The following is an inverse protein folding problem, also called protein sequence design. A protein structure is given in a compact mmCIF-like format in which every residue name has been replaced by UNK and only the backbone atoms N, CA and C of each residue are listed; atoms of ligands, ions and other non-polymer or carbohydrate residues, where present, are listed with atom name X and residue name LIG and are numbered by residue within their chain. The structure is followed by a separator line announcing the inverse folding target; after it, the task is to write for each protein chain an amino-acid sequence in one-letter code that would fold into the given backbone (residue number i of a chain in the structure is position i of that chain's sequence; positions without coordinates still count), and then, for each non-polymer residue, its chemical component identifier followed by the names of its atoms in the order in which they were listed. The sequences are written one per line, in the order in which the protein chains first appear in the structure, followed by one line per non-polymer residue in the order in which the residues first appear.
data_IF_109926870598
#
_entry.id   IF_109926870598
#
_cell.length_a   1.000
_cell.length_b   1.000
_cell.length_c   1.000
_cell.angle_alpha   90.00
_cell.angle_beta   90.00
_cell.angle_gamma   90.00
#
_symmetry.space_group_name_H-M   'P 1'
#
loop_
_entity.id
_entity.type
_entity.pdbx_description
1 polymer ?
#
# COMPACT_ATOMS: atom_id res chain seq x y z
N UNK A 1 -42.25 2.20 11.03
CA UNK A 1 -41.74 1.31 9.94
C UNK A 1 -41.06 1.90 9.03
N UNK A 2 -39.78 1.05 9.09
CA UNK A 2 -39.00 0.96 7.81
C UNK A 2 -39.65 0.44 6.80
N UNK A 3 -40.05 1.13 5.48
CA UNK A 3 -40.10 0.83 3.71
C UNK A 3 -39.52 0.44 2.69
N UNK A 4 -39.05 -0.97 2.57
CA UNK A 4 -37.95 -0.85 1.60
C UNK A 4 -38.42 -0.14 -0.03
N UNK A 5 -37.74 0.68 -0.61
CA UNK A 5 -38.02 1.23 -1.73
C UNK A 5 -37.02 1.05 -2.71
N UNK A 6 -36.06 0.53 -2.69
CA UNK A 6 -35.41 -0.78 -3.73
C UNK A 6 -34.85 -1.05 -3.53
N UNK A 7 -34.85 -2.61 -4.10
CA UNK A 7 -34.07 -3.54 -4.20
C UNK A 7 -33.37 -4.02 -5.10
N UNK A 8 -32.06 -3.91 -5.51
CA UNK A 8 -31.24 -4.11 -6.98
C UNK A 8 -29.98 -4.95 -6.49
N UNK A 9 -29.78 -6.23 -7.34
CA UNK A 9 -29.23 -7.11 -7.73
C UNK A 9 -28.26 -6.83 -8.86
N UNK A 10 -26.89 -6.98 -8.73
CA UNK A 10 -26.01 -6.39 -10.48
C UNK A 10 -24.89 -7.20 -10.28
N UNK A 11 -24.27 -7.84 -10.92
CA UNK A 11 -23.18 -8.68 -11.14
C UNK A 11 -22.26 -7.73 -11.33
N UNK A 12 -20.97 -7.53 -10.40
CA UNK A 12 -19.97 -7.02 -9.72
C UNK A 12 -18.88 -8.04 -10.32
N UNK A 13 -17.77 -6.91 -9.88
CA UNK A 13 -16.54 -7.81 -10.55
C UNK A 13 -15.13 -7.20 -8.96
N UNK A 14 -14.36 -7.15 -9.09
CA UNK A 14 -13.04 -7.14 -8.46
C UNK A 14 -12.32 -7.25 -9.61
N UNK A 15 -11.26 -6.35 -9.86
CA UNK A 15 -10.25 -6.83 -10.91
C UNK A 15 -9.14 -6.92 -10.63
N UNK A 16 -8.93 -8.19 -11.07
CA UNK A 16 -7.32 -8.46 -11.53
C UNK A 16 -5.94 -7.06 -11.60
N UNK A 17 -5.31 -7.46 -10.45
CA UNK A 17 -4.26 -6.40 -10.38
C UNK A 17 -3.60 -5.47 -12.10
N UNK A 18 -3.20 -4.79 -12.33
CA UNK A 18 -2.40 -4.00 -13.31
C UNK A 18 -1.02 -4.38 -13.39
N UNK A 19 -0.41 -4.99 -14.20
CA UNK A 19 1.40 -5.44 -14.37
C UNK A 19 1.92 -4.52 -13.62
N UNK A 20 2.75 -4.94 -12.72
CA UNK A 20 3.74 -4.30 -11.53
C UNK A 20 5.04 -3.06 -12.26
N UNK A 21 4.69 -2.29 -11.92
CA UNK A 21 5.47 -1.31 -11.96
C UNK A 21 6.68 -1.11 -10.85
N UNK A 22 7.77 -0.15 -10.92
CA UNK A 22 8.54 0.40 -9.94
C UNK A 22 7.90 0.45 -8.65
N UNK A 23 6.98 1.74 -9.18
CA UNK A 23 6.14 2.41 -7.84
C UNK A 23 5.06 1.74 -7.11
N UNK A 24 4.50 0.74 -8.11
CA UNK A 24 4.05 -0.46 -7.57
C UNK A 24 4.32 -1.00 -6.51
N UNK A 25 5.71 -1.28 -6.87
CA UNK A 25 6.20 -2.59 -6.23
C UNK A 25 6.94 -1.57 -4.96
N UNK A 26 7.33 -0.51 -5.02
CA UNK A 26 7.71 0.74 -3.31
C UNK A 26 6.69 0.86 -2.70
N UNK A 27 5.18 0.93 -3.63
CA UNK A 27 4.28 1.00 -2.46
C UNK A 27 3.84 -0.22 -1.84
N UNK A 28 3.91 -1.21 -2.23
CA UNK A 28 3.70 -2.45 -2.03
C UNK A 28 4.55 -2.87 -0.84
N UNK A 29 5.66 -3.07 -1.23
CA UNK A 29 6.80 -3.29 0.41
C UNK A 29 6.10 -2.24 1.13
N UNK A 30 6.42 -1.23 0.77
CA UNK A 30 6.05 -0.33 2.59
C UNK A 30 4.74 -0.80 3.45
N UNK A 31 3.61 -0.98 2.23
CA UNK A 31 2.10 -0.88 3.20
C UNK A 31 2.30 -2.65 3.62
N UNK A 32 3.26 -3.52 2.71
CA UNK A 32 2.37 -5.10 2.67
C UNK A 32 3.96 -5.69 3.81
N UNK A 33 4.70 -5.26 2.93
CA UNK A 33 6.17 -6.02 3.24
C UNK A 33 7.38 -5.51 4.69
N UNK A 34 6.46 -4.37 4.98
CA UNK A 34 7.33 -3.57 5.73
C UNK A 34 8.67 -3.36 5.74
N UNK A 35 9.07 -3.04 4.24
CA UNK A 35 10.47 -2.69 3.58
C UNK A 35 10.30 -1.41 2.97
N UNK A 36 11.10 -0.43 3.37
CA UNK A 36 11.52 1.05 2.84
C UNK A 36 11.55 0.62 1.33
N UNK A 37 10.92 1.89 0.68
CA UNK A 37 11.29 1.66 -1.22
C UNK A 37 13.04 1.63 -1.69
N UNK A 38 13.34 2.07 -0.44
CA UNK A 38 15.51 1.66 -0.84
C UNK A 38 15.47 0.59 -0.94
N UNK A 39 14.89 -0.38 0.44
CA UNK A 39 15.27 -1.65 0.72
C UNK A 39 14.58 -2.16 -0.35
N UNK A 40 13.41 -2.43 -0.68
CA UNK A 40 12.78 -3.01 -1.85
C UNK A 40 13.44 -3.02 -3.28
N UNK A 41 14.08 -1.66 -3.35
CA UNK A 41 14.87 -1.29 -5.02
C UNK A 41 16.05 -2.31 -4.92
N UNK A 42 17.00 -2.00 -3.29
CA UNK A 42 18.32 -2.84 -3.09
C UNK A 42 17.73 -4.13 -3.24
N UNK A 43 16.75 -4.79 -2.68
CA UNK A 43 16.15 -6.41 -2.87
C UNK A 43 15.98 -6.60 -4.55
N UNK A 44 15.35 -5.78 -4.82
CA UNK A 44 14.67 -6.18 -6.59
C UNK A 44 16.13 -6.15 -7.48
N UNK A 45 17.23 -5.37 -7.55
CA UNK A 45 18.36 -6.00 -8.17
C UNK A 45 19.10 -6.75 -7.82
N UNK A 46 19.16 -6.58 -6.59
CA UNK A 46 19.40 -8.26 -5.92
C UNK A 46 19.08 -9.90 -7.39
N UNK A 47 17.47 -9.61 -6.99
CA UNK A 47 16.82 -10.84 -7.70
C UNK A 47 17.37 -10.58 -9.26
N UNK A 48 17.26 -9.25 -9.85
CA UNK A 48 17.13 -9.04 -11.02
C UNK A 48 18.85 -9.40 -11.57
N UNK A 49 19.61 -9.77 -10.56
CA UNK A 49 21.15 -9.78 -10.59
C UNK A 49 21.42 -11.48 -11.08
N UNK A 50 20.71 -11.61 -10.33
CA UNK A 50 20.46 -12.99 -9.86
C UNK A 50 19.56 -14.04 -11.28
N UNK A 51 19.11 -13.31 -11.74
CA UNK A 51 18.18 -13.57 -13.02
C UNK A 51 16.79 -14.24 -12.24
N UNK A 52 16.42 -13.73 -11.87
CA UNK A 52 15.10 -14.33 -10.82
C UNK A 52 13.55 -13.33 -10.92
N UNK A 53 13.92 -11.91 -11.07
CA UNK A 53 13.03 -11.14 -11.81
C UNK A 53 13.51 -10.33 -13.17
N UNK A 54 12.20 -9.26 -14.10
CA UNK A 54 12.92 -8.62 -14.88
C UNK A 54 13.30 -7.49 -14.03
N UNK A 55 13.83 -6.79 -15.10
CA UNK A 55 14.45 -5.14 -14.61
C UNK A 55 13.72 -4.25 -13.74
N UNK A 56 13.87 -4.62 -12.43
CA UNK A 56 12.93 -3.80 -11.47
C UNK A 56 12.32 -1.84 -11.81
N UNK A 57 13.66 -1.19 -12.57
CA UNK A 57 13.32 -0.03 -13.04
C UNK A 57 12.62 0.12 -14.11
N UNK A 58 11.01 0.52 -13.67
CA UNK A 58 10.09 0.55 -15.20
C UNK A 58 8.82 1.22 -14.42
N UNK A 59 8.35 1.78 -15.60
CA UNK A 59 7.15 2.22 -15.89
C UNK A 59 5.80 1.88 -16.52
N UNK A 60 6.55 0.36 -16.82
CA UNK A 60 5.91 -0.22 -18.01
C UNK A 60 4.71 -1.03 -16.97
N UNK A 61 3.59 -1.00 -17.24
CA UNK A 61 2.64 -1.49 -16.69
C UNK A 61 1.42 -2.33 -18.11
N UNK A 62 2.16 -2.66 -18.95
CA UNK A 62 1.66 -3.47 -19.57
C UNK A 62 2.44 -4.83 -20.38
N UNK A 63 2.01 -5.49 -20.89
CA UNK A 63 3.04 -6.68 -21.33
C UNK A 63 3.07 -6.89 -22.97
N UNK A 64 3.76 -7.18 -23.57
CA UNK A 64 4.24 -7.12 -24.96
C UNK A 64 2.99 -8.76 -25.17
N UNK A 65 2.68 -8.30 -26.54
CA UNK A 65 1.56 -9.25 -26.86
C UNK A 65 2.12 -10.47 -27.37
N UNK A 66 3.36 -10.71 -27.67
CA UNK A 66 4.55 -11.43 -28.35
C UNK A 66 4.88 -12.17 -27.06
N UNK A 67 5.22 -12.00 -26.15
CA UNK A 67 5.60 -12.59 -24.72
C UNK A 67 5.19 -13.42 -24.35
N UNK A 68 5.36 -14.77 -24.28
CA UNK A 68 5.37 -16.18 -23.58
C UNK A 68 5.12 -16.03 -22.03
N UNK A 69 3.76 -15.20 -22.01
CA UNK A 69 3.70 -15.27 -20.27
C UNK A 69 3.13 -16.87 -19.96
N UNK A 70 2.05 -17.49 -20.58
CA UNK A 70 1.92 -18.98 -20.06
C UNK A 70 3.68 -19.73 -19.81
N UNK A 71 4.44 -19.52 -20.41
CA UNK A 71 5.87 -20.65 -20.43
C UNK A 71 6.19 -19.56 -19.03
N UNK A 72 6.34 -18.38 -18.13
CA UNK A 72 6.69 -18.48 -17.27
C UNK A 72 5.72 -18.48 -16.28
N UNK A 73 4.07 -18.43 -16.26
CA UNK A 73 3.81 -19.32 -15.31
C UNK A 73 3.72 -20.74 -15.17
N UNK A 74 4.23 -21.58 -15.78
CA UNK A 74 4.68 -23.14 -16.21
C UNK A 74 5.99 -23.22 -15.17
N UNK A 75 6.76 -22.02 -15.19
CA UNK A 75 7.88 -22.26 -14.59
C UNK A 75 7.58 -21.73 -12.68
N UNK A 76 6.26 -21.66 -12.20
CA UNK A 76 6.04 -21.24 -11.07
C UNK A 76 5.26 -22.55 -10.67
N UNK A 77 4.79 -23.15 -11.28
CA UNK A 77 4.31 -24.68 -10.55
C UNK A 77 4.74 -25.64 -10.01
N UNK A 78 6.06 -25.52 -9.70
CA UNK A 78 6.67 -26.44 -8.43
C UNK A 78 6.62 -25.50 -6.93
N UNK A 79 6.03 -24.44 -6.99
CA UNK A 79 5.98 -23.97 -5.74
C UNK A 79 4.49 -24.13 -4.95
N UNK A 80 4.95 -25.09 -3.45
CA UNK A 80 4.00 -25.58 -2.27
C UNK A 80 3.01 -24.48 -2.34
N UNK A 81 3.07 -23.16 -2.38
CA UNK A 81 1.96 -22.23 -2.01
C UNK A 81 1.08 -21.43 -3.58
N UNK A 82 1.92 -21.54 -4.21
CA UNK A 82 0.74 -21.29 -5.50
C UNK A 82 0.39 -21.96 -6.55
N UNK A 83 1.91 -23.25 -6.50
CA UNK A 83 1.90 -23.82 -7.86
C UNK A 83 0.69 -24.89 -8.31
N UNK A 84 -0.49 -24.98 -7.57
CA UNK A 84 -2.27 -25.80 -8.12
C UNK A 84 -2.29 -24.31 -8.62
N UNK A 85 -2.27 -23.41 -8.38
CA UNK A 85 -2.85 -22.13 -8.82
C UNK A 85 -2.39 -21.34 -10.34
N UNK A 86 -1.02 -21.74 -10.39
CA UNK A 86 -0.64 -22.10 -11.60
C UNK A 86 -0.28 -22.93 -12.55
N UNK A 87 -0.82 -24.07 -12.26
CA UNK A 87 -0.75 -25.16 -13.08
C UNK A 87 -2.62 -24.96 -13.53
N UNK A 88 -3.23 -24.51 -12.45
CA UNK A 88 -4.62 -24.10 -13.50
C UNK A 88 -5.38 -23.50 -14.23
N UNK A 89 -3.95 -22.10 -14.11
CA UNK A 89 -3.86 -21.46 -15.50
C UNK A 89 -2.85 -22.13 -17.11
N UNK A 90 -2.21 -22.73 -16.25
CA UNK A 90 -1.30 -23.47 -17.78
C UNK A 90 -2.54 -24.50 -18.44
N UNK A 91 -3.99 -24.68 -17.08
CA UNK A 91 -4.49 -25.97 -18.08
C UNK A 91 -5.69 -24.88 -18.31
N UNK A 92 -5.71 -24.60 -18.84
CA UNK A 92 -7.01 -23.17 -19.52
C UNK A 92 -7.09 -22.14 -18.85
N UNK A 93 -7.06 -21.89 -17.17
CA UNK A 93 -7.40 -20.61 -16.88
C UNK A 93 -6.76 -19.55 -16.80
N UNK A 94 -5.47 -19.44 -17.83
CA UNK A 94 -4.79 -18.27 -18.38
C UNK A 94 -5.46 -17.41 -18.96
N UNK A 95 -5.37 -16.25 -18.44
CA UNK A 95 -6.04 -15.23 -19.39
C UNK A 95 -4.89 -14.22 -19.83
N UNK A 96 -5.17 -12.99 -20.59
CA UNK A 96 -3.88 -12.06 -20.82
C UNK A 96 -4.32 -10.95 -19.71
N UNK A 97 -2.63 -10.61 -19.60
CA UNK A 97 -2.80 -9.60 -18.17
C UNK A 97 -3.52 -8.21 -18.76
N UNK A 98 -4.40 -7.25 -17.88
CA UNK A 98 -4.57 -6.06 -18.33
C UNK A 98 -3.54 -5.01 -19.03
N UNK A 99 -4.31 -4.24 -19.65
CA UNK A 99 -3.02 -3.05 -20.24
C UNK A 99 -3.36 -2.15 -19.43
N UNK A 100 -2.25 -1.68 -18.88
CA UNK A 100 -2.53 -0.23 -18.02
C UNK A 100 -2.15 1.01 -19.55
N UNK A 101 -1.55 1.62 -18.68
CA UNK A 101 -1.35 3.04 -19.58
C UNK A 101 -0.06 3.58 -19.90
N UNK A 102 0.64 3.18 -19.57
CA UNK A 102 2.13 3.70 -19.18
C UNK A 102 3.20 2.28 -20.23
N UNK A 103 4.36 2.88 -20.66
CA UNK A 103 5.40 1.42 -21.66
C UNK A 103 6.34 3.01 -21.44
N UNK A 104 7.50 2.54 -20.89
CA UNK A 104 8.52 3.22 -21.32
C UNK A 104 9.30 2.84 -22.34
N UNK A 105 8.82 1.86 -23.08
CA UNK A 105 9.83 1.11 -24.54
C UNK A 105 10.93 0.97 -24.43
N UNK A 106 11.44 0.41 -23.06
CA UNK A 106 12.44 0.19 -23.10
C UNK A 106 12.52 -1.40 -21.84
N UNK A 107 11.50 -1.77 -21.11
CA UNK A 107 11.35 -2.76 -20.22
C UNK A 107 10.08 -3.58 -20.24
N UNK A 108 9.93 -4.43 -20.08
CA UNK A 108 8.36 -5.22 -19.81
C UNK A 108 8.38 -4.52 -18.05
N UNK A 109 6.93 -4.95 -17.75
CA UNK A 109 6.46 -5.02 -16.36
C UNK A 109 7.69 -5.71 -15.09
N UNK A 110 7.28 -5.62 -14.09
CA UNK A 110 8.11 -6.55 -13.30
C UNK A 110 7.45 -7.99 -13.05
N UNK A 111 8.20 -8.98 -13.15
CA UNK A 111 7.65 -10.51 -13.37
C UNK A 111 8.64 -11.24 -12.73
N UNK A 112 8.50 -12.51 -12.59
CA UNK A 112 9.06 -13.73 -12.31
C UNK A 112 9.88 -14.19 -13.59
N UNK A 113 11.02 -14.70 -13.95
CA UNK A 113 12.09 -15.48 -15.03
C UNK A 113 11.69 -16.55 -15.08
N UNK A 114 12.26 -17.38 -13.20
CA UNK A 114 12.01 -18.34 -13.56
C UNK A 114 11.75 -18.66 -11.88
N UNK A 115 11.35 -20.57 -11.98
CA UNK A 115 10.75 -20.40 -9.79
C UNK A 115 12.54 -20.30 -9.12
N UNK A 116 12.22 -20.07 -8.12
CA UNK A 116 13.30 -20.13 -7.11
C UNK A 116 12.78 -20.57 -5.69
N UNK A 117 13.15 -21.91 -5.19
CA UNK A 117 12.89 -22.50 -4.34
C UNK A 117 13.44 -21.58 -3.04
N UNK A 118 12.65 -21.59 -1.79
CA UNK A 118 12.33 -20.90 -0.66
C UNK A 118 13.71 -20.69 -0.43
N UNK A 119 14.26 -22.11 -0.38
CA UNK A 119 15.89 -22.18 0.33
C UNK A 119 17.52 -21.64 -0.21
N UNK A 120 17.29 -20.94 -1.57
CA UNK A 120 17.92 -20.09 -2.15
C UNK A 120 18.24 -18.61 -1.55
N UNK A 121 16.77 -18.50 -1.02
CA UNK A 121 16.99 -16.98 -0.58
C UNK A 121 16.25 -16.56 0.55
N UNK A 122 17.07 -15.49 1.23
CA UNK A 122 17.17 -15.02 2.28
C UNK A 122 15.54 -14.50 2.60
N UNK A 123 15.32 -14.19 3.87
CA UNK A 123 13.79 -13.79 4.26
C UNK A 123 13.87 -12.91 3.56
N UNK A 124 13.93 -11.86 3.31
CA UNK A 124 13.70 -10.62 2.81
C UNK A 124 13.37 -10.37 1.19
N UNK A 125 14.22 -11.61 0.44
CA UNK A 125 14.58 -11.67 -0.72
C UNK A 125 13.06 -12.61 -1.08
N UNK A 126 13.11 -13.63 -0.14
CA UNK A 126 12.05 -14.38 -0.33
C UNK A 126 10.64 -13.85 -0.07
N UNK A 127 10.19 -12.72 0.83
CA UNK A 127 9.32 -11.45 0.58
C UNK A 127 9.08 -10.89 -0.38
N UNK A 128 9.94 -10.60 -0.56
CA UNK A 128 9.55 -9.17 -1.95
C UNK A 128 9.56 -10.53 -3.81
N UNK A 129 10.03 -11.42 -3.81
CA UNK A 129 10.27 -12.46 -4.67
C UNK A 129 8.37 -13.21 -4.32
N UNK A 130 8.27 -13.42 -3.71
CA UNK A 130 6.99 -14.04 -3.87
C UNK A 130 5.84 -12.98 -3.96
N UNK A 131 6.16 -11.53 -3.31
CA UNK A 131 5.13 -10.72 -3.84
C UNK A 131 5.08 -10.55 -5.36
N UNK A 132 5.82 -10.67 -6.10
CA UNK A 132 6.57 -10.38 -8.03
C UNK A 132 5.43 -11.37 -8.59
N UNK A 133 5.70 -12.53 -7.93
CA UNK A 133 5.07 -14.06 -8.26
C UNK A 133 3.88 -14.26 -8.17
N UNK A 134 2.91 -13.79 -6.89
CA UNK A 134 1.61 -13.85 -6.37
C UNK A 134 1.28 -12.68 -7.66
N UNK A 135 1.99 -11.50 -7.54
CA UNK A 135 1.24 -10.30 -8.54
C UNK A 135 1.28 -10.80 -9.78
N UNK A 136 2.01 -11.08 -10.52
CA UNK A 136 2.05 -11.81 -11.74
C UNK A 136 1.18 -12.86 -12.18
N UNK A 137 1.00 -13.92 -10.98
CA UNK A 137 0.01 -14.64 -11.46
C UNK A 137 -1.30 -14.32 -11.49
N UNK A 138 -1.42 -13.49 -10.75
CA UNK A 138 -2.96 -12.45 -10.30
C UNK A 138 -3.64 -12.21 -11.68
N UNK A 139 -2.24 -11.21 -11.73
CA UNK A 139 -2.37 -10.91 -13.70
C UNK A 139 -2.95 -11.67 -15.08
N UNK A 140 -2.85 -12.41 -14.45
CA UNK A 140 -2.63 -13.45 -15.67
C UNK A 140 -3.79 -14.49 -15.54
N UNK A 141 -4.69 -14.53 -14.39
CA UNK A 141 -6.02 -14.74 -14.38
C UNK A 141 -7.18 -14.20 -14.43
N UNK A 142 -8.17 -14.72 -14.00
CA UNK A 142 -9.65 -13.91 -14.04
C UNK A 142 -9.63 -13.17 -12.51
N UNK A 143 -10.72 -11.83 -13.35
CA UNK A 143 -11.51 -10.73 -12.17
C UNK A 143 -12.27 -11.77 -11.25
N UNK A 144 -11.86 -11.23 -10.12
CA UNK A 144 -13.20 -12.00 -9.13
C UNK A 144 -14.56 -11.36 -9.53
N UNK A 145 -15.71 -11.87 -9.14
CA UNK A 145 -16.75 -12.48 -9.96
C UNK A 145 -17.52 -12.56 -8.41
N UNK A 146 -18.45 -11.46 -8.60
CA UNK A 146 -19.93 -11.55 -7.44
C UNK A 146 -21.24 -10.85 -7.72
N UNK A 147 -22.25 -10.88 -6.91
CA UNK A 147 -23.13 -10.33 -6.92
C UNK A 147 -23.63 -8.77 -5.67
N UNK A 148 -24.00 -8.01 -6.09
CA UNK A 148 -23.89 -6.68 -5.11
C UNK A 148 -25.40 -6.20 -5.25
N UNK A 149 -26.01 -6.74 -3.95
CA UNK A 149 -27.30 -6.55 -3.39
C UNK A 149 -27.22 -4.70 -2.89
N UNK A 150 -28.24 -3.61 -3.75
CA UNK A 150 -28.11 -2.54 -2.95
C UNK A 150 -29.53 -2.25 -2.56
N UNK A 151 -30.07 -1.60 -1.37
CA UNK A 151 -31.10 -1.89 -0.49
C UNK A 151 -31.53 -0.18 -0.15
N UNK A 152 -32.61 0.24 -0.62
CA UNK A 152 -32.82 1.58 -0.17
C UNK A 152 -34.37 1.19 0.41
N UNK A 153 -34.14 1.86 1.85
CA UNK A 153 -34.96 1.79 2.87
C UNK A 153 -35.60 3.18 3.05
N UNK A 154 -36.80 3.81 3.42
CA UNK A 154 -37.36 5.04 3.95
C UNK A 154 -37.71 4.45 5.04
N UNK A 155 -37.45 5.36 5.92
CA UNK A 155 -38.37 5.28 8.14
C UNK A 155 -38.45 6.96 7.73
N UNK A 156 -39.83 7.02 8.09
CA UNK A 156 -40.24 8.44 8.19
C UNK A 156 -40.04 9.48 6.61
N UNK A 157 -39.57 10.32 7.08
CA UNK A 157 -38.85 11.14 6.08
C UNK A 157 -37.46 11.39 5.67
N UNK A 158 -36.90 10.13 6.14
CA UNK A 158 -35.52 9.90 5.86
C UNK A 158 -34.92 8.56 4.76
N UNK A 159 -33.91 9.16 4.18
CA UNK A 159 -33.93 7.70 4.03
C UNK A 159 -32.18 7.23 3.79
N UNK A 160 -32.21 5.83 3.66
CA UNK A 160 -31.24 5.08 4.29
C UNK A 160 -30.67 3.89 3.14
N UNK A 161 -29.56 3.75 3.17
CA UNK A 161 -29.29 2.81 2.25
C UNK A 161 -28.17 1.56 2.78
N UNK A 162 -27.90 0.54 2.68
CA UNK A 162 -27.29 -0.92 2.45
C UNK A 162 -26.69 -1.26 1.58
N UNK A 163 -25.64 -1.62 1.37
CA UNK A 163 -24.83 -2.60 0.13
C UNK A 163 -24.06 -4.03 0.30
N UNK A 164 -24.62 -4.66 0.34
CA UNK A 164 -23.76 -6.20 0.10
C UNK A 164 -23.03 -6.53 -0.86
N UNK A 165 -21.90 -7.38 -1.09
CA UNK A 165 -21.53 -8.34 -1.93
C UNK A 165 -21.16 -9.50 -1.52
N UNK A 166 -22.16 -10.55 -2.44
CA UNK A 166 -21.51 -12.07 -1.93
C UNK A 166 -20.67 -12.16 -3.39
N UNK A 167 -19.47 -12.96 -3.21
CA UNK A 167 -18.22 -13.31 -3.99
C UNK A 167 -19.01 -14.94 -4.23
N UNK A 168 -18.70 -14.92 -5.93
CA UNK A 168 -19.13 -16.00 -6.21
C UNK A 168 -17.84 -16.92 -6.73
N UNK A 169 -17.08 -15.95 -7.46
CA UNK A 169 -15.90 -16.64 -8.39
C UNK A 169 -14.53 -15.91 -7.22
N UNK A 170 -13.63 -16.16 -6.42
CA UNK A 170 -12.45 -15.97 -6.11
C UNK A 170 -11.48 -15.44 -6.92
N UNK A 171 -11.60 -16.32 -8.30
CA UNK A 171 -10.47 -16.36 -9.35
C UNK A 171 -8.71 -15.72 -8.61
N UNK A 172 -8.56 -14.25 -9.16
CA UNK A 172 -7.19 -14.37 -8.76
C UNK A 172 -6.78 -13.89 -7.31
N UNK A 173 -8.10 -13.85 -6.53
CA UNK A 173 -7.86 -13.20 -5.04
C UNK A 173 -7.35 -14.92 -4.52
N UNK A 174 -7.07 -15.97 -4.63
CA UNK A 174 -6.85 -16.68 -4.53
C UNK A 174 -5.73 -17.43 -4.27
N UNK A 175 -4.76 -16.47 -5.32
CA UNK A 175 -3.15 -16.24 -5.00
C UNK A 175 -2.68 -15.31 -4.92
N UNK A 176 -3.54 -14.17 -4.75
CA UNK A 176 -3.36 -12.38 -4.23
C UNK A 176 -3.77 -12.03 -2.95
N UNK A 177 -3.31 -12.92 -2.13
CA UNK A 177 -3.49 -12.54 -0.49
C UNK A 177 -3.43 -11.45 0.03
N UNK A 178 -2.88 -10.47 -0.98
CA UNK A 178 -2.56 -9.11 -0.33
C UNK A 178 -3.51 -8.50 -0.60
N UNK A 179 -4.72 -8.88 -1.60
CA UNK A 179 -5.71 -7.82 -1.40
C UNK A 179 -6.98 -8.83 -1.50
N UNK A 180 -8.02 -8.11 -0.53
CA UNK A 180 -9.06 -8.41 -0.16
C UNK A 180 -10.48 -7.92 -0.83
N UNK A 181 -12.04 -8.55 -0.76
CA UNK A 181 -12.93 -8.22 -1.36
C UNK A 181 -13.33 -7.42 -0.18
N UNK A 182 -13.79 -6.17 0.09
CA UNK A 182 -13.99 -5.61 0.86
C UNK A 182 -15.42 -5.34 0.81
N UNK A 183 -16.63 -5.62 1.78
CA UNK A 183 -17.94 -5.28 1.15
C UNK A 183 -18.41 -6.82 1.52
N UNK A 184 -17.90 -7.49 1.08
CA UNK A 184 -18.87 -8.81 1.40
C UNK A 184 -19.79 -9.18 2.80
N UNK A 185 -21.03 -8.96 2.44
CA UNK A 185 -21.73 -9.02 3.66
C UNK A 185 -23.23 -9.61 2.25
N UNK A 186 -23.58 -11.15 3.03
CA UNK A 186 -24.67 -11.36 2.79
C UNK A 186 -25.86 -10.63 3.51
N UNK A 187 -27.02 -9.74 2.29
CA UNK A 187 -27.74 -8.96 3.07
C UNK A 187 -28.87 -10.17 3.09
N UNK A 188 -30.25 -9.91 3.64
CA UNK A 188 -31.57 -10.58 4.11
C UNK A 188 -32.20 -10.13 2.67
N UNK A 189 -32.96 -10.91 2.21
CA UNK A 189 -33.88 -11.00 1.16
C UNK A 189 -34.85 -9.83 1.27
N UNK A 190 -35.68 -9.07 1.05
CA UNK A 190 -36.22 -8.19 1.03
C UNK A 190 -36.89 -7.71 -0.25
N UNK A 191 -38.16 -7.36 -0.53
CA UNK A 191 -39.11 -7.22 -1.79
C UNK A 191 -39.32 -5.69 -1.73
N UNK A 192 -39.19 -5.01 -2.35
CA UNK A 192 -39.69 -4.06 -2.85
C UNK A 192 -41.22 -3.75 -2.26
N UNK A 193 -41.79 -2.57 -1.35
CA UNK A 193 -43.08 -2.58 -0.67
C UNK A 193 -42.90 -2.82 0.29
N UNK A 194 -42.03 -3.96 1.04
CA UNK A 194 -42.12 -4.71 2.48
C UNK A 194 -41.72 -3.60 3.33
N UNK A 195 -42.41 -3.95 5.10
CA UNK A 195 -42.18 -3.26 5.83
C UNK A 195 -41.49 -4.07 6.93
N UNK A 196 -40.72 -3.38 7.53
CA UNK A 196 -40.18 -3.78 8.99
C UNK A 196 -40.18 -2.94 10.20
N UNK A 197 -39.90 -3.64 10.85
CA UNK A 197 -39.75 -2.20 12.34
C UNK A 197 -38.19 -2.34 12.99
N UNK A 198 -37.38 -1.21 12.06
CA UNK A 198 -36.16 -1.28 12.86
C UNK A 198 -35.49 -1.78 14.00
N UNK A 199 -34.59 -2.53 14.36
CA UNK A 199 -34.17 -2.92 16.23
C UNK A 199 -34.30 -1.95 16.60
N UNK A 200 -33.06 -1.27 15.96
CA UNK A 200 -33.01 0.19 16.06
C UNK A 200 -32.77 1.67 15.56
N UNK A 201 -33.11 2.57 16.38
CA UNK A 201 -32.51 4.00 15.41
C UNK A 201 -32.16 5.06 16.59
N UNK A 202 -30.62 5.07 16.19
CA UNK A 202 -29.94 5.91 17.20
C UNK A 202 -29.12 7.22 16.21
N UNK A 203 -28.96 8.18 16.96
CA UNK A 203 -28.09 9.20 16.69
C UNK A 203 -26.85 9.21 17.17
N UNK A 204 -26.14 8.95 16.32
CA UNK A 204 -24.69 9.09 16.57
C UNK A 204 -23.93 10.25 16.40
N UNK A 205 -22.95 10.71 17.65
CA UNK A 205 -22.18 11.82 17.59
C UNK A 205 -21.00 11.44 16.66
N UNK A 206 -20.32 12.08 15.83
CA UNK A 206 -18.75 11.82 15.62
C UNK A 206 -18.18 13.12 15.28
N UNK A 207 -16.68 12.84 15.56
CA UNK A 207 -16.11 14.16 15.06
C UNK A 207 -14.76 13.87 13.89
N UNK A 208 -14.77 14.92 13.24
CA UNK A 208 -13.93 14.48 12.10
C UNK A 208 -12.13 14.73 12.72
N UNK A 209 -11.41 14.26 12.53
CA UNK A 209 -10.05 13.88 13.15
C UNK A 209 -9.62 14.77 11.85
N UNK A 210 -8.05 15.70 12.38
CA UNK A 210 -7.35 15.57 11.72
C UNK A 210 -6.50 14.77 10.69
N UNK A 211 -6.06 15.19 9.60
CA UNK A 211 -4.99 13.80 8.72
C UNK A 211 -4.07 13.60 9.50
N UNK A 212 -3.42 12.48 9.59
CA UNK A 212 -2.56 11.68 10.06
C UNK A 212 -0.94 12.32 8.99
N UNK A 213 0.14 12.53 9.58
CA UNK A 213 1.54 12.60 8.74
C UNK A 213 1.67 11.29 7.87
N UNK A 214 2.33 11.51 6.77
CA UNK A 214 2.50 10.64 5.81
C UNK A 214 3.35 9.87 5.61
N UNK A 215 2.40 8.38 5.65
CA UNK A 215 3.45 7.30 5.21
C UNK A 215 4.56 7.46 3.76
N UNK A 216 5.93 6.41 4.13
CA UNK A 216 5.91 6.24 3.01
C UNK A 216 5.23 5.94 1.31
N UNK A 217 4.32 4.96 1.37
CA UNK A 217 3.24 4.70 0.30
C UNK A 217 2.33 6.08 0.01
N UNK A 218 2.33 6.90 0.76
CA UNK A 218 1.47 8.12 0.61
C UNK A 218 2.44 9.56 0.20
N UNK A 219 3.79 9.39 0.31
CA UNK A 219 5.03 10.10 -0.12
C UNK A 219 5.43 9.82 -1.45
N UNK A 220 5.33 8.56 -1.85
CA UNK A 220 5.60 7.84 -3.27
C UNK A 220 4.45 8.42 -4.32
N UNK A 221 3.20 8.18 -3.50
CA UNK A 221 1.88 8.29 -4.28
C UNK A 221 1.82 9.75 -4.71
N UNK A 222 1.95 10.82 -3.78
CA UNK A 222 2.29 12.30 -3.58
C UNK A 222 3.19 12.53 -4.82
N UNK A 223 4.43 12.10 -4.70
CA UNK A 223 5.81 12.06 -5.77
C UNK A 223 5.30 11.94 -7.30
N UNK A 224 4.45 10.24 -7.05
CA UNK A 224 4.31 10.35 -8.63
C UNK A 224 2.64 10.85 -9.15
N UNK A 225 2.02 11.52 -8.43
CA UNK A 225 0.69 12.43 -8.99
C UNK A 225 1.39 13.41 -9.46
N UNK A 226 2.36 13.74 -8.69
CA UNK A 226 3.37 14.97 -9.22
C UNK A 226 4.39 15.32 -10.14
N UNK A 227 4.50 14.02 -10.50
CA UNK A 227 5.49 14.10 -11.45
C UNK A 227 7.23 14.32 -11.18
N UNK A 228 7.40 13.98 -10.26
CA UNK A 228 8.59 14.37 -9.33
C UNK A 228 9.12 12.76 -8.70
N UNK A 229 10.56 12.93 -9.38
CA UNK A 229 11.19 11.25 -8.90
C UNK A 229 11.07 10.35 -9.70
N UNK A 230 10.21 10.67 -10.93
CA UNK A 230 10.45 9.75 -12.35
C UNK A 230 11.52 8.93 -12.11
N UNK A 231 11.42 7.97 -13.09
CA UNK A 231 12.28 6.99 -13.23
C UNK A 231 13.26 5.83 -11.99
N UNK A 232 12.14 5.90 -11.72
CA UNK A 232 12.52 4.86 -10.13
C UNK A 232 13.51 5.79 -9.37
N UNK A 233 13.57 7.13 -8.40
CA UNK A 233 14.85 8.25 -8.47
C UNK A 233 13.40 8.36 -6.88
N UNK A 234 12.51 7.98 -6.69
CA UNK A 234 11.47 8.46 -5.98
C UNK A 234 12.26 7.61 -3.96
N UNK A 235 12.29 6.45 -4.17
CA UNK A 235 12.71 6.24 -3.13
C UNK A 235 14.47 6.57 -2.57
N UNK A 236 14.79 7.37 -3.78
CA UNK A 236 16.49 8.12 -3.22
C UNK A 236 16.49 9.49 -2.22
N UNK A 237 15.35 9.96 -2.99
CA UNK A 237 15.02 11.09 -2.77
C UNK A 237 14.05 11.01 -1.37
N UNK A 238 13.65 10.62 -1.17
CA UNK A 238 13.18 9.72 0.35
C UNK A 238 13.87 9.40 1.59
N UNK A 239 14.70 9.40 0.93
CA UNK A 239 16.60 8.22 1.57
C UNK A 239 16.86 9.56 2.12
N UNK A 240 17.08 10.47 1.27
CA UNK A 240 17.64 11.97 1.11
C UNK A 240 17.31 12.75 2.73
N UNK A 241 15.84 12.76 2.40
CA UNK A 241 15.31 14.12 3.43
C UNK A 241 15.28 13.42 4.90
N UNK A 242 15.59 11.90 5.06
CA UNK A 242 15.59 11.19 6.24
C UNK A 242 17.34 11.33 6.79
N UNK A 243 18.33 10.87 5.90
CA UNK A 243 19.49 10.66 5.89
C UNK A 243 19.97 12.27 7.38
N UNK A 244 19.52 13.53 6.09
CA UNK A 244 19.27 14.64 6.49
C UNK A 244 18.84 15.36 8.06
N UNK A 245 17.94 14.23 8.56
CA UNK A 245 17.27 14.22 9.69
C UNK A 245 16.31 15.89 9.60
N UNK A 246 15.84 16.14 8.16
CA UNK A 246 14.91 17.27 7.73
C UNK A 246 13.18 15.96 8.20
N UNK A 247 13.11 15.00 8.35
CA UNK A 247 12.25 14.36 8.64
C UNK A 247 12.35 12.83 9.85
N UNK A 248 11.98 12.46 10.45
CA UNK A 248 11.92 11.52 11.43
C UNK A 248 10.64 10.62 10.83
N UNK A 249 11.43 9.29 11.23
CA UNK A 249 10.68 7.97 10.91
C UNK A 249 10.01 7.62 12.57
N UNK A 250 8.52 8.39 12.71
CA UNK A 250 8.20 7.00 13.80
C UNK A 250 6.84 6.28 13.40
N UNK A 251 7.23 5.38 14.30
CA UNK A 251 6.26 4.30 14.22
C UNK A 251 4.62 5.15 15.04
N UNK A 252 3.65 4.96 13.83
CA UNK A 252 1.94 5.22 13.81
C UNK A 252 1.87 5.07 15.54
N UNK A 253 2.38 5.01 16.71
CA UNK A 253 1.39 5.09 17.65
C UNK A 253 -0.19 5.30 17.63
N UNK A 254 -0.99 4.38 17.80
CA UNK A 254 -2.61 4.61 17.97
C UNK A 254 -2.50 5.81 18.95
N UNK A 255 -2.94 7.01 18.63
CA UNK A 255 -3.07 7.65 19.37
C UNK A 255 -4.35 8.03 19.45
N UNK A 256 -5.09 7.27 20.49
CA UNK A 256 -6.30 6.72 21.51
C UNK A 256 -6.29 7.92 22.31
N UNK A 257 -6.20 9.50 22.58
CA UNK A 257 -6.59 10.15 22.97
C UNK A 257 -7.81 9.33 24.50
N UNK A 258 -7.01 9.26 25.40
CA UNK A 258 -8.15 8.68 26.36
C UNK A 258 -7.28 9.03 28.18
N UNK A 259 -7.52 10.15 28.18
CA UNK A 259 -7.17 10.67 29.84
C UNK A 259 -8.25 10.10 30.56
N UNK A 260 -8.22 8.99 31.30
CA UNK A 260 -9.22 9.18 31.73
C UNK A 260 -8.45 9.21 33.64
N UNK A 261 -8.66 10.36 33.93
CA UNK A 261 -8.58 10.74 35.16
C UNK A 261 -9.43 9.91 36.12
N UNK A 262 -8.64 9.56 36.93
CA UNK A 262 -9.26 9.12 38.65
C UNK A 262 -10.47 9.24 38.79
N UNK A 263 -11.29 8.09 39.25
CA UNK A 263 -12.48 8.02 40.29
C UNK A 263 -12.24 6.59 41.12
N UNK A 264 -11.93 6.94 42.32
CA UNK A 264 -11.42 5.40 43.11
C UNK A 264 -13.10 5.60 44.02
N UNK A 265 -13.76 4.58 43.96
CA UNK A 265 -14.22 3.91 45.34
C UNK A 265 -14.30 2.18 45.10
N UNK A 266 -13.99 2.15 46.48
CA UNK A 266 -14.43 1.08 47.39
C UNK A 266 -14.77 -0.04 47.25
N UNK A 267 -13.81 -1.21 47.71
CA UNK A 267 -14.27 -1.67 48.65
C UNK A 267 -15.20 -2.95 49.07
N UNK A 268 -14.93 -4.37 48.68
CA UNK A 268 -14.39 -5.19 49.51
C UNK A 268 -14.65 -7.01 48.89
N UNK A 269 -13.77 -7.76 49.75
CA UNK A 269 -14.54 -9.11 50.09
C UNK A 269 -13.63 -10.26 49.72
N UNK A 270 -12.72 -10.75 50.07
CA UNK A 270 -12.65 -12.18 50.87
C UNK A 270 -12.37 -13.14 49.25
N UNK A 271 -10.74 -13.41 49.42
CA UNK A 271 -10.27 -14.58 50.09
C UNK A 271 -10.34 -16.11 50.54
N UNK A 272 -10.58 -16.95 49.24
CA UNK A 272 -10.39 -18.29 49.80
C UNK A 272 -9.68 -19.23 49.14
N UNK A 273 -9.10 -19.75 49.59
CA UNK A 273 -7.54 -20.42 48.92
C UNK A 273 -8.06 -22.05 48.95
N UNK A 274 -8.00 -22.81 47.44
CA UNK A 274 -7.70 -24.44 47.85
C UNK A 274 -6.88 -24.79 47.36
N UNK A 275 -5.64 -25.36 48.93
CA UNK A 275 -4.92 -26.41 48.51
C UNK A 275 -5.22 -27.70 47.90
N UNK A 276 -4.55 -27.84 47.33
CA UNK A 276 -4.15 -29.75 47.29
C UNK A 276 -4.82 -30.96 47.79
N UNK A 277 -4.61 -31.82 46.95
CA UNK A 277 -3.95 -33.20 47.00
C UNK A 277 -5.13 -34.19 46.95
N UNK A 278 -5.19 -35.26 46.13
CA UNK A 278 -5.91 -36.56 46.76
C UNK A 278 -6.08 -37.52 44.86
N UNK A 279 -4.62 -38.59 44.51
CA UNK A 279 -4.44 -39.46 44.72
C UNK A 279 -5.46 -41.15 44.14
N UNK A 280 -5.19 -41.61 43.49
CA UNK A 280 -5.69 -43.15 43.50
C UNK A 280 -5.78 -43.39 41.54
N UNK A 281 -5.18 -44.38 41.09
CA UNK A 281 -4.68 -45.48 40.48
C UNK A 281 -5.67 -46.08 39.49
N UNK A 282 -5.60 -46.19 38.74
CA UNK A 282 -5.88 -47.92 37.94
C UNK A 282 -5.64 -48.10 36.38
N UNK A 283 -4.81 -48.82 35.71
CA UNK A 283 -4.77 -49.54 34.49
C UNK A 283 -6.11 -49.46 33.34
N UNK A 284 -5.76 -49.63 32.26
CA UNK A 284 -4.99 -50.20 31.51
C UNK A 284 -4.94 -49.77 29.95
N UNK A 285 -4.32 -50.52 28.97
CA UNK A 285 -3.94 -50.45 27.60
C UNK A 285 -5.11 -50.29 26.56
N UNK A 286 -4.72 -49.03 25.72
CA UNK A 286 -5.58 -49.52 24.39
C UNK A 286 -4.68 -48.18 23.37
N UNK A 287 -3.96 -49.62 22.04
CA UNK A 287 -3.36 -48.83 20.62
C UNK A 287 -4.37 -47.89 20.22
N UNK A 288 -3.79 -47.20 19.62
CA UNK A 288 -4.50 -46.46 18.51
C UNK A 288 -3.51 -45.17 17.43
N UNK A 289 -3.58 -45.56 16.36
CA UNK A 289 -2.83 -44.99 15.55
C UNK A 289 -2.65 -43.31 15.41
N UNK A 290 -1.24 -43.10 15.28
CA UNK A 290 -0.78 -41.52 15.03
C UNK A 290 -1.11 -41.16 14.08
N UNK A 291 -2.22 -40.05 13.93
CA UNK A 291 -2.20 -39.53 12.87
C UNK A 291 -1.69 -38.05 12.96
N UNK A 292 -0.58 -37.88 11.60
CA UNK A 292 0.28 -36.69 11.69
C UNK A 292 -0.53 -35.52 11.73
N UNK A 293 -0.82 -34.53 12.33
CA UNK A 293 -1.40 -33.03 12.34
C UNK A 293 -0.25 -32.75 11.35
N UNK A 294 -0.84 -31.91 10.62
CA UNK A 294 -0.39 -31.36 9.27
C UNK A 294 -0.14 -29.70 10.28
N UNK A 295 1.24 -29.26 10.85
CA UNK A 295 1.55 -27.95 11.13
C UNK A 295 1.33 -26.86 10.37
N UNK A 296 -0.08 -26.50 10.18
CA UNK A 296 -0.25 -24.75 9.36
C UNK A 296 0.26 -24.41 10.45
N UNK A 297 1.25 -23.96 9.64
CA UNK A 297 2.39 -22.25 9.69
C UNK A 297 1.40 -21.47 9.77
N UNK A 298 0.58 -21.03 10.77
CA UNK A 298 0.33 -19.82 10.58
C UNK A 298 0.97 -18.95 11.34
N UNK A 299 2.08 -18.10 10.74
CA UNK A 299 2.47 -17.23 10.68
C UNK A 299 2.03 -15.89 11.24
N UNK A 300 1.40 -15.35 12.39
CA UNK A 300 1.30 -14.70 12.67
C UNK A 300 2.70 -13.28 12.77
N UNK A 301 2.21 -12.86 11.99
CA UNK A 301 2.86 -11.23 11.65
C UNK A 301 3.23 -10.56 12.97
N UNK A 302 3.95 -10.54 13.66
CA UNK A 302 3.75 -9.62 14.74
C UNK A 302 3.46 -8.39 14.15
N UNK A 303 2.57 -7.66 14.89
CA UNK A 303 2.01 -6.21 14.21
C UNK A 303 3.36 -5.15 14.30
N UNK A 304 4.08 -5.06 13.22
CA UNK A 304 4.73 -4.29 13.72
C UNK A 304 3.83 -2.81 12.70
N UNK A 305 4.27 -1.33 13.37
CA UNK A 305 3.24 -0.49 13.45
C UNK A 305 3.69 0.40 11.89
N UNK A 306 2.57 0.50 11.26
CA UNK A 306 3.15 1.53 10.53
C UNK A 306 4.12 2.40 10.53
N UNK A 307 5.05 3.22 10.00
CA UNK A 307 5.85 4.22 10.21
C UNK A 307 5.34 5.04 9.28
N UNK A 308 5.57 6.68 9.53
CA UNK A 308 5.07 8.02 9.25
C UNK A 308 6.02 9.00 9.38
N UNK A 309 5.77 9.75 8.50
CA UNK A 309 6.98 10.94 8.29
C UNK A 309 6.49 11.93 9.13
N UNK A 310 7.10 12.62 9.75
CA UNK A 310 7.36 13.74 11.26
C UNK A 310 8.18 14.81 10.67
N UNK A 311 8.20 15.76 10.17
CA UNK A 311 8.77 16.87 9.80
C UNK A 311 9.86 17.18 11.13
N UNK A 312 11.16 17.39 11.16
CA UNK A 312 11.54 17.91 11.89
C UNK A 312 11.61 19.49 12.16
N UNK A 313 11.66 20.05 13.56
CA UNK A 313 11.93 21.31 13.31
C UNK A 313 12.48 22.61 12.61
N UNK A 314 13.72 21.81 11.74
CA UNK A 314 14.75 21.90 10.81
C UNK A 314 13.92 22.23 9.49
N UNK A 315 13.38 20.61 9.16
CA UNK A 315 12.60 20.50 8.39
C UNK A 315 11.27 21.79 8.11
N UNK A 316 10.91 21.60 8.90
CA UNK A 316 9.41 22.87 9.29
C UNK A 316 10.20 24.21 8.57
N UNK A 317 11.32 24.72 9.52
CA UNK A 317 12.04 26.37 9.11
C UNK A 317 12.54 25.83 7.97
N UNK A 318 12.27 25.51 7.18
CA UNK A 318 12.97 25.47 6.18
C UNK A 318 12.50 25.55 4.79
N UNK A 319 11.50 24.77 4.79
CA UNK A 319 10.46 24.90 4.05
C UNK A 319 9.34 26.32 4.29
N UNK A 320 9.12 26.68 5.61
CA UNK A 320 8.08 28.14 5.85
C UNK A 320 9.44 29.21 6.14
N UNK A 321 10.65 29.09 5.66
CA UNK A 321 11.37 29.89 5.45
C UNK A 321 11.22 30.39 3.92
N UNK A 322 11.57 29.39 2.85
CA UNK A 322 11.61 29.26 1.52
C UNK A 322 10.20 29.55 1.03
N UNK A 323 9.17 29.29 1.71
CA UNK A 323 7.96 29.73 1.45
C UNK A 323 7.37 30.81 1.70
N UNK A 324 8.02 31.96 2.36
CA UNK A 324 7.90 33.22 3.34
C UNK A 324 8.81 34.19 2.80
N UNK A 325 10.14 33.35 1.60
CA UNK A 325 10.68 34.42 0.60
C UNK A 325 9.52 34.64 -0.20
N UNK A 326 8.71 34.16 -0.73
CA UNK A 326 7.56 34.35 -1.98
C UNK A 326 7.83 34.79 -2.94
N UNK A 327 8.62 33.85 -3.49
CA UNK A 327 8.87 33.66 -4.81
C UNK A 327 8.04 33.23 -6.24
N UNK A 328 7.94 34.26 -7.58
CA UNK A 328 7.28 33.78 -8.41
C UNK A 328 7.26 32.52 -8.72
N UNK A 329 8.21 31.27 -8.45
CA UNK A 329 8.44 30.40 -8.59
C UNK A 329 8.89 29.25 -7.29
N UNK A 330 7.43 29.00 -6.72
CA UNK A 330 7.96 28.57 -5.16
C UNK A 330 8.86 27.46 -5.31
N UNK A 331 9.79 27.58 -4.28
CA UNK A 331 10.63 25.94 -3.88
C UNK A 331 10.07 25.25 -3.05
N UNK A 332 9.24 25.27 -2.58
CA UNK A 332 8.63 24.54 -1.78
C UNK A 332 7.48 23.65 -2.35
N UNK A 333 7.12 23.41 -3.78
CA UNK A 333 6.05 23.07 -4.69
C UNK A 333 7.02 22.47 -5.89
N UNK A 334 6.32 21.06 -6.13
CA UNK A 334 6.78 20.14 -6.97
C UNK A 334 7.32 20.48 -8.61
N UNK A 335 6.74 22.14 -8.75
CA UNK A 335 6.78 22.82 -10.18
C UNK A 335 7.92 22.89 -10.97
N UNK A 336 9.02 23.09 -10.33
CA UNK A 336 10.05 23.23 -11.31
C UNK A 336 11.01 21.70 -11.11
N UNK A 337 10.75 21.24 -10.71
CA UNK A 337 10.96 19.75 -10.54
C UNK A 337 10.86 18.86 -11.46
N UNK A 338 8.93 19.01 -12.00
CA UNK A 338 8.48 18.32 -12.11
C UNK A 338 8.85 18.93 -13.92
N UNK A 339 9.14 20.24 -14.62
CA UNK A 339 9.33 20.96 -15.39
C UNK A 339 10.85 20.24 -16.27
N UNK A 340 11.94 20.26 -14.60
CA UNK A 340 13.25 19.70 -15.71
C UNK A 340 13.45 17.84 -15.56
N UNK A 341 12.29 17.19 -15.25
CA UNK A 341 11.98 15.97 -15.24
C UNK A 341 11.43 16.01 -16.67
N UNK A 342 10.16 16.34 -17.00
CA UNK A 342 9.96 16.38 -18.33
C UNK A 342 10.59 17.20 -19.48
N UNK A 343 11.63 17.79 -18.90
CA UNK A 343 12.40 18.27 -20.40
C UNK A 343 14.05 17.37 -20.53
N UNK A 344 13.65 16.41 -19.08
CA UNK A 344 15.01 15.26 -19.49
C UNK A 344 14.80 14.17 -20.06
N UNK A 345 13.06 14.01 -20.06
CA UNK A 345 12.22 13.02 -21.01
C UNK A 345 12.73 13.65 -22.40
N UNK A 346 11.83 14.69 -22.38
CA UNK A 346 12.06 15.40 -24.12
C UNK A 346 13.55 15.35 -24.58
N UNK A 347 14.82 15.29 -23.95
CA UNK A 347 15.88 14.85 -24.13
C UNK A 347 16.00 13.26 -24.86
N UNK A 348 15.60 12.78 -23.91
CA UNK A 348 15.09 11.30 -24.64
C UNK A 348 14.49 10.51 -25.68
N UNK A 349 13.72 11.44 -25.68
CA UNK A 349 12.82 11.34 -27.14
C UNK A 349 13.33 12.04 -28.44
N UNK A 350 14.34 13.09 -28.07
CA UNK A 350 15.21 13.53 -29.68
C UNK A 350 14.19 14.99 -29.80
N UNK A 351 13.14 15.41 -28.34
CA UNK A 351 12.65 16.61 -28.70
C UNK A 351 13.09 18.35 -28.46
N UNK A 352 14.38 18.26 -27.49
CA UNK A 352 14.93 18.56 -26.81
C UNK A 352 16.69 18.55 -27.05
N UNK A 353 17.13 19.70 -27.12
CA UNK A 353 18.49 19.41 -27.00
C UNK A 353 18.94 19.41 -25.62
N UNK A 354 19.96 18.64 -25.36
CA UNK A 354 20.83 19.35 -23.86
C UNK A 354 21.23 20.35 -23.44
N UNK A 355 21.45 21.02 -24.76
CA UNK A 355 22.29 22.28 -24.21
C UNK A 355 21.35 23.61 -23.96
N UNK A 356 20.02 23.51 -24.71
CA UNK A 356 18.76 24.36 -24.33
C UNK A 356 18.48 24.18 -23.47
N UNK A 357 18.05 23.01 -22.87
CA UNK A 357 17.69 22.62 -21.53
C UNK A 357 18.61 23.16 -20.23
N UNK A 358 19.99 22.66 -20.55
CA UNK A 358 20.83 23.03 -19.42
C UNK A 358 21.24 25.01 -19.51
N UNK A 359 21.03 25.93 -20.61
CA UNK A 359 20.97 26.96 -20.28
C UNK A 359 19.77 27.46 -19.51
N UNK A 360 18.35 27.38 -20.10
CA UNK A 360 16.75 27.56 -19.20
C UNK A 360 17.37 27.11 -18.10
N UNK A 361 17.23 26.07 -17.72
CA UNK A 361 17.70 25.44 -15.99
C UNK A 361 18.20 25.95 -15.11
N UNK A 362 19.69 26.15 -15.55
CA UNK A 362 20.66 26.89 -15.23
C UNK A 362 20.47 28.87 -14.85
N UNK A 363 19.56 29.23 -15.88
CA UNK A 363 18.93 30.81 -15.62
C UNK A 363 18.17 30.71 -14.76
N UNK A 364 17.13 29.56 -14.28
CA UNK A 364 15.68 29.13 -13.88
C UNK A 364 16.15 29.70 -12.40
N UNK A 365 17.21 28.49 -12.11
CA UNK A 365 17.81 28.22 -10.79
C UNK A 365 18.60 29.39 -10.61
N UNK A 366 19.66 30.18 -11.04
CA UNK A 366 20.44 31.34 -10.91
C UNK A 366 19.49 32.18 -10.22
N UNK A 367 18.55 32.75 -10.98
CA UNK A 367 17.48 34.33 -10.57
C UNK A 367 17.26 33.16 -9.56
N UNK A 368 16.28 32.10 -9.10
CA UNK A 368 15.97 31.49 -7.24
C UNK A 368 16.89 31.65 -6.51
N UNK A 369 18.31 31.25 -7.05
CA UNK A 369 19.66 32.04 -6.11
C UNK A 369 19.47 33.27 -5.75
N UNK A 370 19.90 34.05 -6.57
CA UNK A 370 19.82 35.04 -6.28
C UNK A 370 18.78 35.89 -5.36
N UNK A 371 17.64 35.18 -5.77
CA UNK A 371 16.61 36.01 -5.13
C UNK A 371 16.50 35.59 -3.39
N UNK A 372 17.17 34.22 -3.38
CA UNK A 372 17.42 33.74 -1.85
C UNK A 372 18.35 34.57 -1.33
N UNK A 373 19.60 34.86 -1.91
CA UNK A 373 20.29 35.50 -1.26
C UNK A 373 19.98 36.91 -0.39
N UNK A 374 19.07 37.49 -1.68
CA UNK A 374 18.64 38.84 -0.73
C UNK A 374 18.13 38.89 -0.04
N UNK A 375 16.89 38.04 0.35
CA UNK A 375 16.01 37.27 1.06
C UNK A 375 16.61 36.32 2.50
N UNK A 376 18.28 36.16 2.55
CA UNK A 376 18.46 35.47 3.24
C UNK A 376 18.13 35.50 4.81
N UNK A 377 17.58 36.82 5.22
CA UNK A 377 16.84 37.60 6.41
C UNK A 377 15.77 36.48 6.85
N UNK A 378 15.04 36.31 5.90
CA UNK A 378 13.91 35.77 5.97
C UNK A 378 13.68 34.07 6.48
N UNK A 379 14.77 33.60 5.83
CA UNK A 379 15.10 32.15 5.87
C UNK A 379 16.36 32.20 7.95
N UNK A 380 16.46 32.90 8.21
CA UNK A 380 17.27 33.35 9.23
C UNK A 380 16.04 33.17 10.45
N UNK A 381 15.41 34.10 10.33
CA UNK A 381 14.18 34.37 10.93
C UNK A 381 13.68 33.41 11.38
N UNK A 382 12.86 32.14 9.93
CA UNK A 382 12.66 31.01 10.43
C UNK A 382 13.13 29.78 11.12
N UNK A 383 14.38 30.06 10.46
CA UNK A 383 15.01 28.82 11.85
C UNK A 383 15.31 29.54 13.38
N UNK A 384 15.60 30.79 13.36
CA UNK A 384 15.00 31.10 14.61
C UNK A 384 13.96 30.86 15.26
N UNK A 385 12.43 30.71 15.13
CA UNK A 385 11.51 30.93 15.65
C UNK A 385 11.41 29.46 15.71
N UNK A 386 11.61 28.41 15.09
CA UNK A 386 11.46 27.08 14.74
C UNK A 386 12.13 26.44 15.69
N UNK A 387 13.83 26.54 15.07
CA UNK A 387 14.52 25.76 15.89
C UNK A 387 15.26 26.02 16.87
N UNK A 388 15.29 27.84 17.21
CA UNK A 388 15.99 28.06 18.51
C UNK A 388 14.83 28.90 19.27
N UNK A 389 13.29 28.62 19.57
CA UNK A 389 12.44 29.00 19.99
C UNK A 389 12.24 30.72 20.28
N UNK A 390 12.92 31.33 19.60
CA UNK A 390 12.88 33.01 19.46
C UNK A 390 12.23 33.83 18.85
N UNK A 391 11.32 34.30 19.62
CA UNK A 391 10.40 35.62 18.99
C UNK A 391 11.10 35.90 17.36
N UNK A 392 10.27 35.71 16.38
CA UNK A 392 11.01 36.12 15.25
C UNK A 392 11.03 37.60 14.77
#
# INVERSE_FOLDING_TARGET
MAKITKVQEKPTRKFKPLPLTTVELQKAATRLLRMSGQQAMTIAEGLYNKGFISYPRTETDRFDKGMNLRALVQKQTPDQRWGDFAQGLVNGGFQQPREGRHDDKAHPPIHPITYVAPSVLNYDEGRLYEYVVRRFLACCSEDAKGSATEIDLQYGEEMFSTRGVIVLERNHLDVYVYEKWNDTAELPKFTVGEQFEPTEAMMTEGKTGPPSYLTEADLIALMDANGIGTDATMAEHIQKIQDREYVATIDRSGTTGGGNDDDGDGDNGAQAGRGIRGRGRGRERGRGRGGRDGGGATGRGRGGNIKVFVPTQLGVALILGFDRMDFDTSLGKPFLRKEMELKMKAICEGRLSKDAMLRESISQYRQVFMQSQERLSVLKRACREFVFGQPG
#
